data_IF_321640942407
#
_entry.id   IF_321640942407
#
_cell.length_a   1.000
_cell.length_b   1.000
_cell.length_c   1.000
_cell.angle_alpha   90.00
_cell.angle_beta   90.00
_cell.angle_gamma   90.00
#
_symmetry.space_group_name_H-M   'P 1'
#
loop_
_entity.id
_entity.type
_entity.pdbx_description
1 polymer ?
#
# COMPACT_ATOMS: atom_id res chain seq x y z
N UNK A 1 2.16 -21.82 12.73
CA UNK A 1 1.41 -20.76 13.62
C UNK A 1 0.70 -21.89 14.21
N UNK A 2 0.19 -21.67 15.73
CA UNK A 2 -1.04 -22.06 16.39
C UNK A 2 -2.43 -21.00 15.97
N UNK A 3 -3.03 -21.67 15.81
CA UNK A 3 -4.55 -21.14 15.52
C UNK A 3 -5.17 -20.24 16.22
N UNK A 4 -4.88 -18.93 16.39
CA UNK A 4 -5.42 -17.83 17.44
C UNK A 4 -6.71 -17.68 16.83
N UNK A 5 -8.13 -18.47 17.36
CA UNK A 5 -9.46 -18.26 17.29
C UNK A 5 -10.08 -16.93 17.99
N UNK A 6 -9.12 -16.01 18.17
CA UNK A 6 -9.96 -14.72 19.49
C UNK A 6 -9.11 -13.45 18.24
N UNK A 7 -8.59 -13.66 16.82
CA UNK A 7 -8.18 -12.31 16.00
C UNK A 7 -9.14 -12.22 14.88
N UNK A 8 -9.73 -11.24 15.26
CA UNK A 8 -10.80 -10.65 14.37
C UNK A 8 -10.24 -9.81 13.17
N UNK A 9 -9.56 -9.28 13.53
CA UNK A 9 -8.45 -8.56 11.98
C UNK A 9 -6.94 -8.49 12.43
N UNK A 10 -6.08 -8.25 11.33
CA UNK A 10 -4.66 -8.50 11.57
C UNK A 10 -4.82 -7.01 10.67
N UNK A 11 -3.50 -6.20 11.36
CA UNK A 11 -2.95 -5.16 10.66
C UNK A 11 -1.70 -5.46 10.81
N UNK A 12 -1.28 -5.75 9.30
CA UNK A 12 0.23 -6.01 8.94
C UNK A 12 0.95 -4.33 8.58
N UNK A 13 2.33 -4.36 9.17
CA UNK A 13 3.02 -2.91 9.33
C UNK A 13 4.10 -3.16 9.03
N UNK A 14 4.88 -2.39 8.16
CA UNK A 14 6.43 -2.11 8.20
C UNK A 14 7.50 -1.83 9.08
N UNK A 15 8.36 -2.16 9.43
CA UNK A 15 8.84 -1.91 11.14
C UNK A 15 9.35 -0.17 10.91
N UNK A 16 9.25 0.46 10.47
CA UNK A 16 9.85 1.90 10.09
C UNK A 16 8.50 2.85 9.82
N UNK A 17 7.13 2.40 10.14
CA UNK A 17 5.86 2.75 10.21
C UNK A 17 5.93 2.86 11.99
N UNK A 18 5.31 3.84 12.62
CA UNK A 18 4.67 4.73 13.82
C UNK A 18 3.61 5.69 13.93
N UNK A 19 3.15 5.24 15.01
CA UNK A 19 1.77 6.24 15.81
C UNK A 19 2.60 7.90 16.10
N UNK A 20 1.96 8.81 15.42
CA UNK A 20 1.76 10.09 15.96
C UNK A 20 0.50 10.47 16.33
N UNK A 21 -0.48 10.13 15.99
CA UNK A 21 -1.82 10.48 16.61
C UNK A 21 -2.41 9.82 17.64
N UNK A 22 -2.12 9.49 19.00
CA UNK A 22 -3.40 8.53 19.89
C UNK A 22 -4.52 8.50 20.01
N UNK A 23 -4.42 9.88 19.30
CA UNK A 23 -6.48 10.31 19.53
C UNK A 23 -7.27 9.71 18.62
N UNK A 24 -6.60 8.86 17.83
CA UNK A 24 -7.66 8.13 16.35
C UNK A 24 -7.18 6.74 17.03
N UNK A 25 -7.77 6.18 16.17
CA UNK A 25 -7.71 4.50 16.42
C UNK A 25 -8.16 3.81 14.71
N UNK A 26 -7.07 2.87 14.48
CA UNK A 26 -7.25 1.84 13.63
C UNK A 26 -8.48 2.11 12.77
N UNK A 27 -9.70 1.24 14.14
CA UNK A 27 -10.62 1.14 13.91
C UNK A 27 -11.61 1.98 12.60
N UNK A 28 -10.89 3.47 12.81
CA UNK A 28 -11.90 4.10 12.06
C UNK A 28 -11.52 3.74 10.30
N UNK A 29 -10.72 2.98 10.06
CA UNK A 29 -10.46 2.60 8.32
C UNK A 29 -10.78 0.78 8.27
N UNK A 30 -11.84 -0.02 9.19
CA UNK A 30 -12.38 -1.23 9.27
C UNK A 30 -13.58 -0.87 8.17
N UNK A 31 -13.76 -1.41 7.19
CA UNK A 31 -15.21 -1.84 6.57
C UNK A 31 -15.31 -3.58 7.10
N UNK A 32 -16.64 -3.73 7.60
CA UNK A 32 -17.25 -5.24 7.62
C UNK A 32 -17.60 -5.47 6.57
N UNK A 33 -17.64 -4.95 5.72
CA UNK A 33 -17.94 -5.37 4.02
C UNK A 33 -16.65 -6.01 3.23
N UNK A 34 -15.21 -5.08 4.11
CA UNK A 34 -14.36 -5.84 3.41
C UNK A 34 -13.29 -6.95 3.93
N UNK A 35 -13.07 -7.78 3.05
CA UNK A 35 -11.91 -9.00 3.71
C UNK A 35 -10.26 -8.39 3.72
N UNK A 36 -10.06 -7.40 3.00
CA UNK A 36 -8.77 -6.94 3.27
C UNK A 36 -8.80 -5.54 2.63
N UNK A 37 -8.15 -4.51 3.83
CA UNK A 37 -8.26 -2.82 2.76
C UNK A 37 -6.47 -3.17 3.11
N UNK A 38 -6.54 -2.76 1.70
CA UNK A 38 -5.57 -1.65 1.17
C UNK A 38 -5.63 -0.35 0.85
N UNK A 39 -4.43 0.47 0.69
CA UNK A 39 -5.28 1.63 0.35
C UNK A 39 -4.07 2.62 -1.21
N UNK A 40 -3.95 3.66 -1.87
CA UNK A 40 -3.13 4.14 -2.84
C UNK A 40 -1.77 4.61 -2.09
N UNK A 41 -0.93 4.59 -1.62
CA UNK A 41 -0.05 5.73 -1.62
C UNK A 41 0.17 6.98 -2.14
N UNK A 42 0.31 7.73 -1.39
CA UNK A 42 -0.18 9.42 -1.50
C UNK A 42 0.96 9.74 -3.03
N UNK A 43 2.31 9.38 -2.78
CA UNK A 43 3.02 10.01 -3.84
C UNK A 43 3.09 9.65 -5.17
N UNK A 44 2.74 8.25 -5.31
CA UNK A 44 2.98 7.57 -6.61
C UNK A 44 1.61 6.59 -6.81
N UNK A 45 1.62 5.60 -7.74
CA UNK A 45 0.22 5.00 -8.18
C UNK A 45 0.45 3.98 -7.62
N UNK A 46 1.20 3.77 -6.15
CA UNK A 46 1.27 2.29 -5.52
C UNK A 46 0.53 1.94 -4.42
N UNK A 47 -0.03 1.09 -4.99
CA UNK A 47 -1.01 0.25 -3.65
C UNK A 47 -0.28 -0.55 -2.81
N UNK A 48 -0.18 0.35 -1.53
CA UNK A 48 0.88 -0.10 -0.16
C UNK A 48 0.89 -1.62 0.13
N UNK A 49 1.79 -2.13 -0.11
CA UNK A 49 2.40 -3.45 0.38
C UNK A 49 2.80 -2.93 1.70
N UNK A 50 3.24 -2.45 2.51
CA UNK A 50 4.17 -2.22 3.42
C UNK A 50 3.10 -2.01 4.88
N UNK A 51 1.49 -2.08 4.63
CA UNK A 51 1.04 -2.06 5.38
C UNK A 51 -0.92 -2.33 4.76
N UNK A 52 -1.31 -2.91 5.42
CA UNK A 52 -2.92 -3.61 5.38
C UNK A 52 -3.33 -3.74 6.41
N UNK A 53 -4.90 -3.73 6.11
CA UNK A 53 -6.10 -4.60 7.11
C UNK A 53 -6.63 -5.28 6.73
N UNK A 54 -6.62 -7.09 7.16
CA UNK A 54 -7.27 -8.04 6.94
C UNK A 54 -7.98 -9.09 7.96
N UNK A 55 -9.38 -9.02 7.49
CA UNK A 55 -10.55 -9.82 8.14
C UNK A 55 -9.57 -11.04 7.98
N UNK A 56 -10.38 -11.59 9.78
CA UNK A 56 -9.52 -13.42 9.87
C UNK A 56 -10.84 -14.25 9.10
N UNK A 57 -10.36 -14.66 7.46
CA UNK A 57 -11.69 -15.02 7.50
C UNK A 57 -10.81 -16.34 6.81
N UNK A 58 -11.21 -17.56 6.01
CA UNK A 58 -10.46 -18.72 4.98
C UNK A 58 -10.51 -17.82 4.01
N UNK A 59 -11.07 -16.91 3.35
CA UNK A 59 -10.76 -16.47 2.42
C UNK A 59 -9.77 -15.83 2.34
N UNK A 60 -9.49 -14.20 3.33
CA UNK A 60 -7.98 -13.74 3.58
C UNK A 60 -7.28 -14.11 3.40
N UNK A 61 -6.68 -15.80 4.02
CA UNK A 61 -5.76 -16.56 4.31
C UNK A 61 -5.61 -16.87 3.06
N UNK A 62 -6.60 -17.94 2.56
CA UNK A 62 -5.70 -18.15 1.06
C UNK A 62 -5.59 -16.53 -0.25
N UNK A 63 -6.20 -15.85 -0.21
CA UNK A 63 -5.74 -14.29 -0.72
C UNK A 63 -4.17 -14.19 -0.04
N UNK A 64 -3.81 -13.84 0.84
CA UNK A 64 -2.71 -13.98 1.73
C UNK A 64 -1.32 -14.68 0.92
N UNK A 65 -1.79 -16.34 1.12
CA UNK A 65 -1.21 -17.24 0.55
C UNK A 65 -1.09 -17.02 -1.34
N UNK A 66 -1.81 -16.84 -1.94
CA UNK A 66 -1.72 -16.84 -3.26
C UNK A 66 -0.74 -15.53 -3.54
N UNK A 67 -0.91 -14.68 -2.97
CA UNK A 67 -0.45 -12.74 -2.71
C UNK A 67 1.27 -13.37 -2.30
N UNK A 68 1.57 -14.10 -1.21
CA UNK A 68 3.15 -14.56 -1.49
C UNK A 68 3.36 -15.50 -2.09
N UNK A 69 2.65 -16.45 -2.47
CA UNK A 69 3.41 -17.29 -3.36
C UNK A 69 3.49 -16.60 -5.19
N UNK A 70 3.41 -15.58 -5.11
CA UNK A 70 3.29 -13.99 -6.48
C UNK A 70 4.72 -14.25 -6.40
N UNK A 71 5.58 -14.58 -5.27
CA UNK A 71 7.06 -14.23 -5.07
C UNK A 71 7.45 -15.23 -6.50
N UNK A 72 7.08 -16.50 -6.72
CA UNK A 72 7.58 -17.37 -8.09
C UNK A 72 7.60 -17.01 -9.51
N UNK A 73 6.55 -15.60 -9.36
CA UNK A 73 6.05 -15.13 -10.70
C UNK A 73 6.56 -13.96 -11.33
N UNK A 74 7.46 -13.28 -10.21
CA UNK A 74 8.00 -12.12 -10.52
C UNK A 74 8.78 -11.78 -11.26
N UNK A 75 8.73 -10.91 -12.40
CA UNK A 75 9.63 -10.53 -13.50
C UNK A 75 11.33 -10.54 -12.80
N UNK A 76 12.15 -11.01 -14.06
CA UNK A 76 13.58 -11.42 -13.96
C UNK A 76 14.21 -9.31 -14.39
N UNK A 77 13.09 -8.68 -14.46
CA UNK A 77 13.44 -7.22 -14.69
C UNK A 77 13.64 -6.71 -13.25
N UNK A 78 13.40 -5.16 -12.83
CA UNK A 78 13.19 -4.40 -11.63
C UNK A 78 11.69 -4.21 -11.88
N UNK A 79 11.39 -4.64 -10.03
CA UNK A 79 9.93 -5.46 -10.57
C UNK A 79 9.44 -4.99 -8.53
N UNK A 80 9.91 -4.49 -7.76
CA UNK A 80 9.84 -3.58 -6.89
C UNK A 80 9.00 -4.55 -5.71
N UNK A 81 9.54 -5.99 -6.00
CA UNK A 81 9.29 -7.11 -4.80
C UNK A 81 7.82 -7.07 -4.17
N UNK A 82 7.29 -6.53 -3.50
CA UNK A 82 6.07 -7.41 -3.12
C UNK A 82 4.98 -5.83 -3.35
N UNK A 83 5.63 -5.05 -3.19
CA UNK A 83 4.99 -3.49 -3.63
C UNK A 83 4.25 -3.23 -5.55
N UNK A 84 5.34 -4.35 -6.54
CA UNK A 84 4.95 -4.70 -7.74
C UNK A 84 4.19 -6.01 -7.93
N UNK A 85 4.54 -7.08 -6.82
CA UNK A 85 3.64 -8.07 -7.39
C UNK A 85 2.17 -7.83 -6.98
N UNK A 86 1.84 -7.05 -5.61
CA UNK A 86 0.41 -6.93 -5.41
C UNK A 86 -0.29 -5.96 -5.96
N UNK A 87 -0.05 -5.33 -7.41
CA UNK A 87 -0.93 -5.05 -8.64
C UNK A 87 -1.15 -5.95 -9.40
N UNK A 88 -0.43 -6.50 -9.69
CA UNK A 88 -0.43 -7.76 -10.60
C UNK A 88 -1.40 -9.40 -10.15
N UNK A 89 -1.11 -9.22 -9.46
CA UNK A 89 -2.58 -10.15 -8.38
C UNK A 89 -3.75 -9.33 -8.08
N UNK A 90 -3.59 -8.52 -8.01
CA UNK A 90 -5.15 -7.33 -7.68
C UNK A 90 -5.86 -7.47 -9.09
N UNK A 91 -4.87 -7.43 -9.90
CA UNK A 91 -5.67 -7.63 -11.69
C UNK A 91 -5.83 -8.77 -11.92
N UNK A 92 -5.39 -9.85 -11.51
CA UNK A 92 -5.24 -11.11 -11.52
C UNK A 92 -6.84 -11.93 -10.90
N UNK A 93 -7.01 -11.09 -9.65
CA UNK A 93 -8.04 -11.49 -9.07
C UNK A 93 -9.51 -10.58 -9.02
N UNK A 94 -9.71 -9.56 -10.22
CA UNK A 94 -10.36 -8.68 -9.96
C UNK A 94 -10.71 -8.82 -11.34
N UNK A 95 -10.02 -9.03 -12.43
CA UNK A 95 -10.18 -8.69 -13.10
C UNK A 95 -10.43 -9.72 -14.37
N UNK A 96 -11.37 -10.02 -15.63
CA UNK A 96 -11.68 -11.25 -16.37
C UNK A 96 -10.31 -11.47 -17.33
N UNK A 97 -9.89 -12.36 -17.42
CA UNK A 97 -8.66 -13.04 -17.99
C UNK A 97 -8.51 -12.37 -19.53
N UNK A 98 -9.41 -11.99 -19.87
CA UNK A 98 -9.30 -11.49 -21.28
C UNK A 98 -9.25 -9.89 -21.30
N UNK A 99 -8.98 -9.33 -20.45
CA UNK A 99 -9.06 -7.60 -20.34
C UNK A 99 -7.69 -7.41 -20.56
N UNK A 100 -7.86 -6.01 -21.97
CA UNK A 100 -7.39 -6.08 -22.97
C UNK A 100 -5.89 -4.84 -22.46
N UNK A 101 -6.24 -4.43 -21.19
CA UNK A 101 -4.72 -3.57 -20.62
C UNK A 101 -4.51 -4.10 -20.26
N UNK A 102 -4.16 -5.77 -19.28
CA UNK A 102 -3.04 -6.63 -18.44
C UNK A 102 -2.28 -6.72 -19.29
N UNK A 103 -2.11 -7.70 -19.94
CA UNK A 103 -1.11 -7.45 -21.02
C UNK A 103 -0.24 -6.50 -21.35
N UNK A 104 -0.76 -5.43 -21.58
CA UNK A 104 -0.04 -4.07 -21.84
C UNK A 104 0.74 -3.88 -20.36
N UNK A 105 0.41 -3.56 -19.32
CA UNK A 105 0.69 -3.47 -18.00
C UNK A 105 1.89 -4.31 -18.23
N UNK A 106 1.75 -5.61 -17.66
CA UNK A 106 2.44 -6.63 -17.55
C UNK A 106 3.61 -6.77 -18.74
N UNK A 107 3.42 -6.20 -19.71
CA UNK A 107 4.56 -6.21 -20.97
C UNK A 107 5.59 -5.05 -20.09
N UNK A 108 5.29 -3.98 -19.37
CA UNK A 108 6.06 -2.59 -18.78
C UNK A 108 7.14 -3.50 -17.15
N UNK A 109 6.03 -4.44 -17.04
CA UNK A 109 6.60 -4.78 -15.95
C UNK A 109 7.68 -5.58 -16.44
N UNK A 110 7.45 -6.33 -17.24
CA UNK A 110 8.34 -7.83 -17.90
C UNK A 110 10.13 -6.87 -18.27
N UNK A 111 9.79 -5.69 -18.62
CA UNK A 111 10.99 -4.80 -19.45
C UNK A 111 11.53 -4.03 -17.91
N UNK A 112 10.95 -3.34 -17.22
CA UNK A 112 11.02 -2.35 -15.92
C UNK A 112 12.41 -2.57 -15.68
N UNK A 113 13.35 -1.31 -15.78
CA UNK A 113 14.52 -0.67 -15.26
C UNK A 113 14.92 -0.03 -13.75
N UNK A 114 13.75 0.68 -13.66
CA UNK A 114 13.57 1.66 -12.16
C UNK A 114 12.37 1.94 -11.80
N UNK A 115 12.15 2.57 -10.67
CA UNK A 115 11.22 3.21 -10.12
C UNK A 115 10.38 3.64 -11.28
N UNK A 116 11.05 4.69 -12.06
CA UNK A 116 9.64 5.53 -13.37
C UNK A 116 8.83 3.95 -14.15
N UNK A 117 9.59 2.89 -14.78
CA UNK A 117 9.12 2.41 -14.97
C UNK A 117 8.06 1.15 -14.46
N UNK A 118 8.26 1.28 -13.00
CA UNK A 118 7.47 -0.01 -12.24
C UNK A 118 6.45 1.17 -11.90
N UNK A 119 6.08 2.62 -11.65
CA UNK A 119 5.47 3.54 -11.10
C UNK A 119 4.62 3.25 -12.61
N UNK A 120 5.15 3.64 -13.84
CA UNK A 120 3.75 3.30 -14.94
C UNK A 120 3.64 2.04 -15.14
N UNK A 121 4.11 0.94 -14.55
CA UNK A 121 3.36 -0.33 -14.66
C UNK A 121 2.08 -0.25 -13.46
N UNK A 122 2.43 0.10 -11.99
CA UNK A 122 1.52 0.65 -11.52
C UNK A 122 0.73 1.47 -11.69
N UNK A 123 0.59 2.26 -12.65
CA UNK A 123 -0.50 3.56 -12.69
C UNK A 123 -1.42 2.87 -13.92
N UNK A 124 -0.76 2.05 -14.61
CA UNK A 124 -0.81 0.83 -15.64
C UNK A 124 -2.34 0.48 -15.24
N UNK A 125 -2.08 -0.76 -14.52
CA UNK A 125 -3.00 -1.58 -13.77
C UNK A 125 -3.55 -0.72 -12.82
N UNK A 126 -3.15 0.32 -11.84
CA UNK A 126 -4.63 1.22 -11.26
C UNK A 126 -5.57 1.50 -12.10
N UNK A 127 -5.37 2.02 -13.30
CA UNK A 127 -6.07 2.50 -14.58
C UNK A 127 -6.99 1.40 -14.80
N UNK A 128 -6.31 0.29 -15.58
CA UNK A 128 -7.64 -1.40 -15.38
C UNK A 128 -8.34 -1.80 -14.36
N UNK A 129 -8.01 -2.03 -13.01
CA UNK A 129 -8.63 -1.96 -11.57
C UNK A 129 -10.27 -0.93 -11.57
N UNK A 130 -9.18 0.67 -11.94
CA UNK A 130 -10.83 1.47 -12.23
C UNK A 130 -11.38 1.76 -10.59
N UNK A 131 -11.89 0.86 -10.15
CA UNK A 131 -12.81 0.89 -8.77
C UNK A 131 -11.53 0.70 -7.62
N UNK A 132 -12.37 1.18 -6.64
CA UNK A 132 -12.00 1.36 -4.79
C UNK A 132 -12.03 0.23 -4.21
N UNK A 133 -13.46 -0.70 -5.07
CA UNK A 133 -13.39 -1.81 -4.47
C UNK A 133 -13.87 -2.98 -5.78
N UNK A 134 -12.48 -3.91 -5.00
CA UNK A 134 -12.39 -5.11 -6.01
C UNK A 134 -12.85 -6.37 -5.31
N UNK A 135 -14.26 -7.35 -6.70
CA UNK A 135 -14.09 -8.38 -6.16
C UNK A 135 -15.55 -8.62 -4.94
N UNK A 136 -16.00 -7.24 -4.54
CA UNK A 136 -16.55 -7.04 -3.07
C UNK A 136 -16.00 -7.67 -1.90
N UNK A 137 -14.69 -8.05 -2.30
CA UNK A 137 -14.01 -7.97 -0.78
C UNK A 137 -12.53 -7.48 -0.21
N UNK A 138 -12.35 -7.20 -1.45
CA UNK A 138 -10.71 -6.11 -1.48
C UNK A 138 -11.04 -4.50 -1.65
N UNK A 139 -10.89 -4.03 -0.72
CA UNK A 139 -11.01 -2.47 -0.73
C UNK A 139 -9.76 -1.58 -0.74
N UNK A 140 -9.43 -0.36 -1.49
CA UNK A 140 -8.68 0.23 -1.89
C UNK A 140 -8.65 1.76 -1.40
N UNK A 141 -8.59 2.26 -0.38
CA UNK A 141 -8.47 3.42 -0.28
C UNK A 141 -8.23 4.30 -0.98
N UNK A 142 -9.03 5.65 -1.08
CA UNK A 142 -7.85 6.43 -2.11
C UNK A 142 -7.10 7.56 -1.28
N UNK A 143 -6.18 8.27 -1.78
CA UNK A 143 -5.25 8.84 -1.69
C UNK A 143 -5.38 9.87 -0.36
N UNK A 144 -4.63 10.00 0.64
CA UNK A 144 -4.70 11.05 1.98
C UNK A 144 -6.29 10.57 2.90
N UNK A 145 -6.88 9.29 2.73
CA UNK A 145 -7.80 8.73 3.47
C UNK A 145 -7.44 7.71 4.02
N UNK A 146 -6.34 6.79 4.39
CA UNK A 146 -6.22 5.98 4.85
C UNK A 146 -4.77 5.98 6.42
N UNK A 147 -4.71 5.63 7.19
CA UNK A 147 -4.30 5.43 8.29
C UNK A 147 -2.81 5.75 8.26
N UNK A 148 -1.84 5.69 6.77
CA UNK A 148 -0.35 6.20 7.14
C UNK A 148 -0.18 6.67 5.96
N UNK A 149 0.66 7.38 6.49
CA UNK A 149 1.39 8.13 4.92
C UNK A 149 3.07 8.46 5.06
N UNK A 150 3.70 8.61 4.00
CA UNK A 150 4.91 8.69 3.85
C UNK A 150 5.50 10.02 5.03
N UNK A 151 6.34 10.47 5.52
CA UNK A 151 6.71 11.65 6.19
C UNK A 151 7.78 12.54 5.69
N UNK A 152 8.03 12.12 4.71
CA UNK A 152 9.21 13.08 3.42
C UNK A 152 7.94 14.23 2.76
N UNK A 153 6.82 14.01 2.33
CA UNK A 153 5.94 14.96 1.86
C UNK A 153 5.43 16.17 2.88
N UNK A 154 5.35 16.24 4.28
CA UNK A 154 5.39 17.15 5.03
C UNK A 154 6.21 17.34 6.17
N UNK A 155 7.53 16.56 5.91
CA UNK A 155 8.95 17.57 6.33
C UNK A 155 8.35 16.62 8.38
N UNK A 156 7.80 15.56 7.86
CA UNK A 156 7.24 14.76 9.51
C UNK A 156 6.46 15.75 9.86
N UNK A 157 6.14 16.72 10.10
CA UNK A 157 4.71 17.33 10.56
C UNK A 157 3.38 16.28 10.38
N UNK A 158 2.67 16.12 11.18
CA UNK A 158 1.58 15.61 11.37
C UNK A 158 0.43 16.91 11.65
N UNK A 159 -0.80 16.60 10.81
CA UNK A 159 -2.20 16.96 11.30
C UNK A 159 -3.06 16.28 12.47
N UNK A 160 -3.38 16.91 13.55
CA UNK A 160 -3.94 16.28 14.28
C UNK A 160 -5.62 15.73 14.35
N UNK A 161 -6.15 16.16 13.19
CA UNK A 161 -7.63 16.10 12.64
C UNK A 161 -7.50 15.19 11.58
N UNK A 162 -6.40 14.68 10.81
CA UNK A 162 -6.15 14.16 9.43
C UNK A 162 -5.24 12.60 9.70
N UNK A 163 -4.20 12.97 10.57
CA UNK A 163 -2.81 11.54 10.44
C UNK A 163 -2.98 11.20 11.93
N UNK A 164 -3.37 9.45 11.61
CA UNK A 164 -2.30 8.27 12.17
C UNK A 164 -1.36 7.88 12.63
N UNK A 165 -0.82 7.66 11.51
CA UNK A 165 0.54 7.11 11.21
C UNK A 165 1.09 7.59 10.71
N UNK A 166 2.64 7.46 10.04
CA UNK A 166 3.70 8.14 9.66
C UNK A 166 4.62 6.44 8.80
N UNK A 167 5.25 6.56 7.71
CA UNK A 167 5.93 5.47 7.27
C UNK A 167 7.00 6.17 7.07
N UNK A 168 8.36 5.25 6.50
CA UNK A 168 9.78 6.15 6.22
C UNK A 168 10.78 6.52 7.00
N UNK A 169 10.65 6.12 8.52
CA UNK A 169 11.05 6.73 9.37
C UNK A 169 12.34 5.55 9.47
N UNK A 170 13.78 6.22 8.70
CA UNK A 170 14.99 6.17 9.08
C UNK A 170 15.69 6.41 9.67
N UNK A 171 16.54 5.88 10.66
CA UNK A 171 17.61 6.52 11.57
C UNK A 171 18.68 7.43 10.57
N UNK A 172 18.87 6.95 9.40
CA UNK A 172 19.99 8.26 8.64
C UNK A 172 19.01 9.35 7.70
N UNK A 173 17.83 9.46 8.47
CA UNK A 173 16.93 10.64 8.02
C UNK A 173 16.99 11.52 9.19
N UNK A 174 17.06 11.05 10.41
CA UNK A 174 17.50 12.03 11.65
C UNK A 174 18.07 13.55 11.08
N UNK A 175 17.11 14.51 11.58
CA UNK A 175 17.98 15.80 11.55
C UNK A 175 17.56 16.73 12.78
N UNK A 176 18.64 16.90 12.81
CA UNK A 176 18.79 17.86 14.26
C UNK A 176 18.20 19.36 14.32
N UNK A 177 16.92 20.40 14.81
CA UNK A 177 16.60 21.63 14.67
C UNK A 177 17.31 22.55 15.80
N UNK A 178 18.07 23.84 15.36
CA UNK A 178 18.94 23.89 16.47
C UNK A 178 17.98 24.99 17.11
N UNK A 179 16.40 25.17 16.26
CA UNK A 179 15.36 26.33 16.68
C UNK A 179 13.95 26.22 16.25
N UNK A 180 13.08 26.16 16.82
CA UNK A 180 11.74 26.00 16.67
C UNK A 180 10.83 27.47 16.45
N UNK A 181 10.06 27.47 15.73
CA UNK A 181 8.96 26.15 14.68
C UNK A 181 9.72 25.63 13.86
N UNK A 182 9.75 24.40 13.78
CA UNK A 182 10.57 23.77 12.50
C UNK A 182 10.28 24.34 11.12
N UNK A 183 11.11 24.72 10.02
CA UNK A 183 10.32 25.89 8.99
C UNK A 183 9.99 24.31 7.88
N UNK A 184 8.57 24.66 7.30
CA UNK A 184 8.10 24.33 5.96
C UNK A 184 9.25 24.47 4.95
N UNK A 185 9.52 22.62 5.07
CA UNK A 185 10.29 22.10 3.99
C UNK A 185 9.59 21.54 2.90
N UNK A 186 8.77 22.13 1.71
CA UNK A 186 7.90 21.27 0.69
C UNK A 186 9.07 20.64 -0.41
N UNK A 187 9.06 19.55 0.11
CA UNK A 187 9.78 18.57 -0.97
C UNK A 187 8.77 19.02 -2.37
N UNK A 188 9.46 19.97 -3.28
CA UNK A 188 9.00 19.83 -4.71
C UNK A 188 9.08 18.35 -4.73
N UNK A 189 8.06 17.47 -5.28
CA UNK A 189 8.19 16.18 -6.13
C UNK A 189 8.34 16.36 -7.36
N UNK A 190 9.81 16.12 -7.98
CA UNK A 190 10.13 15.82 -9.13
C UNK A 190 9.52 14.58 -10.17
#
# INVERSE_FOLDING_TARGET
>A
MKESSHLDYILFLDSDMGVVNPKRRIEEFLDENAEVIFYDRFYNWEVMAGSYLIKNSNWSRTFLQGFADYEFRLPKSFHGMDNGAIHAYLAEHALPHNHEIVPICMDIYNHSKGYDDLFLYEACIRTALGNSTLSGKIKILPKGTAWVRDNWMTNSKWNEERDFMIHNWKTTQLRTYSTLPIPYVFFTIF
#
